data_IF_440938703753
#
_entry.id   IF_440938703753
#
_cell.length_a   1.000
_cell.length_b   1.000
_cell.length_c   1.000
_cell.angle_alpha   90.00
_cell.angle_beta   90.00
_cell.angle_gamma   90.00
#
_symmetry.space_group_name_H-M   'P 1'
#
loop_
_entity.id
_entity.type
_entity.pdbx_description
1 polymer ?
#
# COMPACT_ATOMS: atom_id res chain seq x y z
N UNK A 1 -33.89 5.70 -6.76
CA UNK A 1 -33.26 5.92 -8.46
C UNK A 1 -31.63 5.81 -7.58
N UNK A 2 -30.87 4.61 -8.28
CA UNK A 2 -29.81 4.29 -8.10
C UNK A 2 -28.68 4.96 -8.99
N UNK A 3 -27.64 5.45 -8.64
CA UNK A 3 -27.03 6.34 -9.49
C UNK A 3 -25.94 4.93 -10.17
N UNK A 4 -26.53 4.94 -11.58
CA UNK A 4 -25.18 4.37 -12.48
C UNK A 4 -24.18 4.79 -11.87
N UNK A 5 -22.50 4.34 -11.29
CA UNK A 5 -21.61 4.84 -11.42
C UNK A 5 -20.56 4.34 -12.84
N UNK A 6 -20.27 5.40 -13.40
CA UNK A 6 -20.04 6.09 -14.93
C UNK A 6 -18.27 5.34 -14.25
N UNK A 7 -18.25 3.85 -14.62
CA UNK A 7 -16.55 3.45 -14.34
C UNK A 7 -15.28 3.99 -15.14
N UNK A 8 -15.63 4.61 -16.49
CA UNK A 8 -14.89 5.25 -17.27
C UNK A 8 -14.49 6.76 -16.63
N UNK A 9 -15.32 7.01 -15.94
CA UNK A 9 -14.98 8.37 -14.98
C UNK A 9 -14.97 8.34 -13.72
N UNK A 10 -14.53 7.16 -12.81
CA UNK A 10 -14.37 7.56 -11.41
C UNK A 10 -12.85 7.03 -11.10
N UNK A 11 -12.61 7.02 -10.15
CA UNK A 11 -10.92 6.45 -9.46
C UNK A 11 -11.72 5.43 -8.40
N UNK A 12 -11.60 4.37 -8.23
CA UNK A 12 -11.95 3.66 -7.04
C UNK A 12 -10.52 3.41 -6.28
N UNK A 13 -10.59 3.50 -4.67
CA UNK A 13 -9.00 3.54 -4.14
C UNK A 13 -9.56 2.81 -3.03
N UNK A 14 -9.13 1.61 -3.01
CA UNK A 14 -9.61 1.21 -1.50
C UNK A 14 -8.04 1.16 -0.55
N UNK A 15 -8.28 1.27 1.10
CA UNK A 15 -7.73 1.58 2.17
C UNK A 15 -7.88 0.65 3.44
N UNK A 16 -6.17 -0.12 3.73
CA UNK A 16 -6.31 -0.88 4.66
C UNK A 16 -5.06 -0.78 5.81
N UNK A 17 -5.24 -0.80 6.80
CA UNK A 17 -4.48 -0.67 8.13
C UNK A 17 -3.39 -2.21 8.15
N UNK A 18 -2.78 -2.99 7.37
CA UNK A 18 -2.34 -4.22 7.81
C UNK A 18 -2.07 -4.76 8.67
N UNK A 19 -1.74 -3.65 9.71
CA UNK A 19 -0.95 -4.60 11.12
C UNK A 19 -0.18 -5.53 11.13
N UNK A 20 1.16 -5.30 10.01
CA UNK A 20 1.69 -6.72 9.49
C UNK A 20 1.01 -7.11 8.24
N UNK A 21 1.33 -6.90 7.29
CA UNK A 21 1.07 -7.35 5.91
C UNK A 21 1.82 -9.01 5.52
N UNK A 22 2.87 -9.46 6.13
CA UNK A 22 3.65 -10.62 5.88
C UNK A 22 2.71 -11.92 5.77
N UNK A 23 1.88 -11.78 6.47
CA UNK A 23 0.65 -13.35 6.67
C UNK A 23 -0.61 -13.01 6.42
N UNK A 24 -1.06 -11.66 5.66
CA UNK A 24 -2.20 -10.92 4.84
C UNK A 24 -2.33 -11.02 3.69
N UNK A 25 -1.13 -11.97 2.56
CA UNK A 25 -1.20 -11.83 0.86
C UNK A 25 -2.25 -12.23 0.41
N UNK A 26 -2.38 -13.49 0.90
CA UNK A 26 -3.79 -14.12 0.45
C UNK A 26 -5.16 -13.23 0.55
N UNK A 27 -5.64 -12.64 2.10
CA UNK A 27 -6.53 -11.89 1.98
C UNK A 27 -6.64 -10.28 1.52
N UNK A 28 -5.27 -10.10 1.17
CA UNK A 28 -5.29 -9.12 0.26
C UNK A 28 -5.70 -9.08 -1.20
N UNK A 29 -4.99 -10.76 -1.34
CA UNK A 29 -5.60 -11.09 -2.83
C UNK A 29 -6.66 -11.50 -3.36
N UNK A 30 -7.24 -11.86 -2.52
CA UNK A 30 -8.92 -11.72 -2.37
C UNK A 30 -9.41 -10.66 -2.71
N UNK A 31 -9.11 -10.08 -1.48
CA UNK A 31 -9.62 -8.05 -1.61
C UNK A 31 -9.61 -7.51 -3.07
N UNK A 32 -8.42 -7.46 -3.89
CA UNK A 32 -8.11 -7.32 -4.85
C UNK A 32 -9.23 -8.08 -5.79
N UNK A 33 -9.17 -9.37 -6.00
CA UNK A 33 -9.84 -9.96 -7.14
C UNK A 33 -11.58 -8.98 -6.72
N UNK A 34 -12.23 -8.98 -5.28
CA UNK A 34 -13.36 -8.62 -5.97
C UNK A 34 -13.58 -7.58 -5.79
N UNK A 35 -13.06 -6.54 -5.41
CA UNK A 35 -13.07 -5.17 -5.61
C UNK A 35 -12.79 -4.68 -6.88
N UNK A 36 -11.61 -5.11 -7.45
CA UNK A 36 -10.70 -4.80 -8.31
C UNK A 36 -10.29 -3.44 -8.59
N UNK A 37 -10.14 -2.80 -7.58
CA UNK A 37 -9.73 -0.97 -7.18
C UNK A 37 -8.89 -1.10 -8.17
N UNK A 38 -8.58 0.82 -8.63
CA UNK A 38 -7.39 1.30 -9.09
C UNK A 38 -6.66 1.53 -8.35
N UNK A 39 -6.48 1.78 -7.26
CA UNK A 39 -5.33 2.07 -6.02
C UNK A 39 -5.86 1.64 -4.88
N UNK A 40 -4.68 0.54 -4.39
CA UNK A 40 -4.95 -0.02 -3.13
C UNK A 40 -3.41 0.48 -2.02
N UNK A 41 -4.23 0.86 -0.79
CA UNK A 41 -3.39 1.80 0.51
C UNK A 41 -2.94 0.99 1.31
N UNK A 42 -2.24 0.68 1.12
CA UNK A 42 -1.78 -0.33 2.78
C UNK A 42 -0.76 0.42 3.56
N UNK A 43 -1.19 0.15 4.74
CA UNK A 43 -0.50 0.89 5.65
C UNK A 43 -0.16 -0.18 6.86
N UNK A 44 0.81 0.43 7.75
CA UNK A 44 1.72 -0.55 9.09
C UNK A 44 1.84 -2.04 8.06
N UNK A 45 2.72 -1.89 7.10
CA UNK A 45 2.77 -3.13 6.65
C UNK A 45 4.06 -3.91 7.10
N UNK A 46 4.89 -3.20 7.89
CA UNK A 46 5.90 -3.60 8.92
C UNK A 46 6.85 -4.76 7.82
N UNK A 47 7.21 -4.29 7.08
CA UNK A 47 8.06 -4.70 6.08
C UNK A 47 9.43 -4.38 6.11
N UNK A 48 10.10 -5.02 6.01
CA UNK A 48 11.53 -4.29 5.60
C UNK A 48 12.25 -4.60 4.35
N UNK A 49 12.87 -3.37 3.70
CA UNK A 49 13.08 -2.79 2.64
C UNK A 49 14.61 -4.09 1.96
N UNK A 50 14.94 -4.75 2.30
CA UNK A 50 15.90 -5.91 2.50
C UNK A 50 15.45 -6.89 2.72
N UNK A 51 14.61 -7.41 2.99
CA UNK A 51 14.48 -8.75 3.13
C UNK A 51 13.13 -9.44 3.48
N UNK A 52 11.70 -8.52 3.15
CA UNK A 52 10.88 -8.60 2.69
C UNK A 52 10.27 -7.94 1.32
N UNK A 53 9.77 -8.72 0.63
CA UNK A 53 9.00 -7.83 -0.74
C UNK A 53 7.85 -7.60 -0.66
N UNK A 54 7.22 -6.52 -0.77
CA UNK A 54 5.63 -6.47 -1.02
C UNK A 54 5.22 -7.80 -1.60
N UNK A 55 3.78 -7.72 -1.82
CA UNK A 55 3.14 -9.02 -2.33
C UNK A 55 2.81 -8.89 -3.86
N UNK A 56 3.47 -9.00 -4.64
CA UNK A 56 3.49 -9.14 -5.97
C UNK A 56 1.85 -9.07 -6.33
N UNK A 57 1.16 -8.42 -7.13
CA UNK A 57 -0.26 -8.25 -7.35
C UNK A 57 -0.11 -7.95 -9.26
N UNK A 58 -0.79 -9.45 -9.82
CA UNK A 58 -0.92 -8.86 -11.34
C UNK A 58 -1.26 -7.44 -11.69
N UNK A 59 -1.14 -6.72 -12.50
CA UNK A 59 -1.74 -5.82 -13.18
C UNK A 59 -1.62 -4.30 -12.21
N UNK A 60 -0.68 -4.21 -11.34
CA UNK A 60 -0.51 -3.22 -10.43
C UNK A 60 0.96 -3.16 -10.41
N UNK A 61 1.42 -1.30 -10.34
CA UNK A 61 2.43 -1.10 -10.08
C UNK A 61 2.65 -1.25 -8.67
N UNK A 62 3.77 -1.94 -7.81
CA UNK A 62 3.90 -1.53 -6.18
C UNK A 62 5.00 -0.56 -6.31
N UNK A 63 4.47 0.66 -5.40
CA UNK A 63 5.41 1.61 -4.43
C UNK A 63 5.58 1.01 -3.12
N UNK A 64 6.79 0.78 -2.10
CA UNK A 64 7.10 0.25 -1.38
C UNK A 64 7.33 2.32 -0.83
N UNK A 65 7.07 2.49 0.60
CA UNK A 65 7.72 3.56 0.82
C UNK A 65 8.32 2.87 3.09
N UNK A 66 9.26 1.85 2.87
CA UNK A 66 9.28 1.37 4.74
C UNK A 66 10.28 1.67 5.05
N UNK A 67 10.38 1.83 6.60
CA UNK A 67 11.50 2.53 7.12
C UNK A 67 12.87 1.51 7.24
N UNK A 68 13.86 2.20 6.94
CA UNK A 68 15.07 1.59 6.94
C UNK A 68 15.40 1.80 8.71
N UNK A 69 14.72 1.06 9.19
CA UNK A 69 14.81 0.57 11.09
C UNK A 69 14.68 -0.98 11.18
N UNK A 70 15.56 -1.29 12.47
CA UNK A 70 15.40 -2.74 12.72
C UNK A 70 14.35 -3.07 13.64
N UNK A 71 13.15 -2.18 14.07
CA UNK A 71 12.12 -2.02 14.33
C UNK A 71 11.09 -2.45 13.20
N UNK A 72 9.89 -3.51 12.77
CA UNK A 72 9.16 -3.91 12.01
C UNK A 72 7.95 -3.08 12.58
N UNK A 73 8.09 -1.61 12.42
CA UNK A 73 6.88 -0.56 12.42
C UNK A 73 6.43 0.12 11.57
N UNK A 74 5.41 0.67 11.77
CA UNK A 74 4.68 1.74 10.32
C UNK A 74 5.18 0.90 8.98
N UNK A 75 5.48 1.60 7.84
CA UNK A 75 5.86 1.28 6.50
C UNK A 75 4.38 1.74 5.60
N UNK A 76 4.33 1.90 4.64
CA UNK A 76 3.29 1.88 3.39
C UNK A 76 3.85 1.22 2.36
N UNK A 77 2.90 0.58 1.28
CA UNK A 77 2.39 0.14 0.57
C UNK A 77 1.29 0.76 -0.31
N UNK A 78 1.84 1.08 -1.65
CA UNK A 78 0.90 1.30 -2.63
C UNK A 78 1.06 0.68 -3.86
N UNK A 79 -0.36 0.03 -4.39
CA UNK A 79 -0.70 -0.62 -5.41
C UNK A 79 -1.49 0.44 -6.25
N UNK A 80 -0.74 0.85 -7.84
CA UNK A 80 -1.79 1.15 -8.60
C UNK A 80 -2.21 0.76 -10.01
N UNK A 81 -2.96 0.53 -10.49
CA UNK A 81 -2.75 -0.03 -11.93
C UNK A 81 -2.19 0.25 -12.36
N UNK A 82 -1.71 -0.65 -13.27
CA UNK A 82 -0.65 -0.26 -14.44
C UNK A 82 -0.99 0.28 -15.91
N UNK A 83 -1.48 0.66 -15.69
CA UNK A 83 -2.43 1.97 -17.04
C UNK A 83 -2.15 2.94 -16.44
N UNK A 84 -2.05 3.18 -15.15
CA UNK A 84 -1.98 4.79 -15.03
C UNK A 84 -0.34 4.71 -15.05
N UNK A 85 -0.69 6.23 -15.81
CA UNK A 85 1.25 6.55 -15.69
C UNK A 85 1.51 7.75 -14.66
N UNK A 86 2.37 7.23 -13.89
CA UNK A 86 3.39 7.83 -12.63
C UNK A 86 3.83 8.70 -12.84
N UNK A 87 3.89 9.61 -12.60
CA UNK A 87 4.36 11.14 -12.98
C UNK A 87 5.43 11.20 -12.25
N UNK A 88 5.03 11.40 -10.99
CA UNK A 88 6.49 11.02 -9.65
C UNK A 88 5.84 10.59 -8.41
N UNK A 89 6.99 10.20 -7.29
CA UNK A 89 6.70 9.57 -6.58
C UNK A 89 7.73 10.39 -5.61
N UNK A 90 6.95 11.22 -4.14
CA UNK A 90 7.59 11.65 -3.42
C UNK A 90 7.59 10.78 -1.93
N UNK A 91 8.65 10.55 -1.37
CA UNK A 91 8.13 9.75 0.24
C UNK A 91 9.70 10.64 1.16
N UNK A 92 8.58 10.62 1.90
CA UNK A 92 9.10 11.79 3.20
C UNK A 92 9.42 10.93 4.11
N UNK A 93 10.91 10.47 4.88
CA UNK A 93 10.61 9.66 6.20
C UNK A 93 10.43 10.63 7.22
N UNK A 94 9.51 10.74 7.98
CA UNK A 94 9.23 11.25 9.29
C UNK A 94 10.70 11.25 10.73
N UNK A 95 11.71 11.75 10.35
CA UNK A 95 12.85 11.27 11.18
C UNK A 95 12.33 11.85 12.73
N UNK A 96 11.29 11.34 13.38
CA UNK A 96 11.18 11.69 14.94
C UNK A 96 12.55 11.40 15.57
N UNK A 97 12.98 12.60 15.88
CA UNK A 97 14.12 12.73 16.68
C UNK A 97 13.31 12.07 18.12
N UNK A 98 14.36 10.62 18.39
CA UNK A 98 13.44 10.41 19.91
C UNK A 98 13.64 10.90 20.85
N UNK A 99 12.63 11.81 21.52
CA UNK A 99 12.47 11.64 23.11
C UNK A 99 13.15 10.84 24.05
N UNK A 100 14.06 10.03 23.74
CA UNK A 100 14.87 8.94 24.76
C UNK A 100 14.30 9.85 26.07
N UNK A 101 13.47 9.75 26.79
CA UNK A 101 12.92 10.09 27.83
C UNK A 101 13.74 9.17 29.10
N UNK A 102 15.43 9.61 29.18
CA UNK A 102 16.09 9.07 30.59
C UNK A 102 15.90 8.48 31.74
#
# INVERSE_FOLDING_TARGET
VGRTIDCQNTLSVCYTNARSLRNKTSELGLMVEELCPDIIVVTETWLIVDIDCSPFIAGYICIGSDRVSIRKVGGITLYVRDHFRIQSTISEAHISGTCEVA
#
